data_IF_672256299785
#
_entry.id   IF_672256299785
#
_cell.length_a   1.000
_cell.length_b   1.000
_cell.length_c   1.000
_cell.angle_alpha   90.00
_cell.angle_beta   90.00
_cell.angle_gamma   90.00
#
_symmetry.space_group_name_H-M   'P 1'
#
loop_
_entity.id
_entity.type
_entity.pdbx_description
1 polymer ?
#
# COMPACT_ATOMS: atom_id res chain seq x y z
N UNK A 1 -4.26 -27.12 -8.08
CA UNK A 1 -4.97 -26.84 -6.33
C UNK A 1 -5.02 -25.46 -6.32
N UNK A 2 -6.65 -25.14 -6.54
CA UNK A 2 -6.91 -23.71 -6.47
C UNK A 2 -6.38 -23.09 -4.96
N UNK A 3 -5.41 -21.94 -4.61
CA UNK A 3 -5.35 -21.57 -3.41
C UNK A 3 -6.39 -20.63 -3.53
N UNK A 4 -7.28 -20.98 -2.42
CA UNK A 4 -8.23 -20.00 -1.47
C UNK A 4 -7.57 -19.33 -0.40
N UNK A 5 -7.20 -18.12 -1.07
CA UNK A 5 -6.78 -16.96 0.53
C UNK A 5 -6.74 -15.44 -0.43
N UNK A 6 -7.52 -14.60 0.50
CA UNK A 6 -7.52 -14.01 1.10
C UNK A 6 -9.01 -13.47 1.32
N UNK A 7 -9.91 -14.98 1.72
CA UNK A 7 -11.41 -13.98 2.44
C UNK A 7 -11.70 -14.25 4.50
N UNK A 8 -10.44 -14.56 4.63
CA UNK A 8 -10.42 -14.62 6.14
C UNK A 8 -10.38 -13.23 7.01
N UNK A 9 -10.06 -12.01 6.35
CA UNK A 9 -9.49 -10.70 7.31
C UNK A 9 -10.83 -10.20 7.06
N UNK A 10 -11.69 -10.01 5.92
CA UNK A 10 -13.31 -9.68 5.77
C UNK A 10 -14.02 -10.12 7.38
N UNK A 11 -14.04 -11.33 7.72
CA UNK A 11 -14.78 -11.63 8.55
C UNK A 11 -14.35 -11.61 9.90
N UNK A 12 -13.05 -10.96 10.53
CA UNK A 12 -13.30 -10.49 11.51
C UNK A 12 -13.33 -9.08 11.69
N UNK A 13 -13.79 -8.05 11.11
CA UNK A 13 -14.51 -6.94 11.28
C UNK A 13 -15.82 -7.07 11.46
N UNK A 14 -16.73 -8.03 10.92
CA UNK A 14 -18.10 -8.45 11.06
C UNK A 14 -18.47 -9.36 12.27
N UNK A 15 -17.45 -9.85 13.25
CA UNK A 15 -17.83 -10.73 14.42
C UNK A 15 -17.77 -10.13 16.02
N UNK A 16 -16.82 -8.89 16.00
CA UNK A 16 -17.03 -7.90 16.48
C UNK A 16 -17.98 -7.43 17.01
N UNK A 17 -18.67 -6.79 15.73
CA UNK A 17 -20.36 -5.97 16.07
C UNK A 17 -21.65 -6.73 16.75
N UNK A 18 -21.39 -8.26 17.36
CA UNK A 18 -22.84 -8.58 17.91
C UNK A 18 -22.33 -8.25 19.47
N UNK A 19 -21.09 -8.20 20.31
CA UNK A 19 -21.06 -8.12 21.78
C UNK A 19 -21.05 -6.97 22.06
N UNK A 20 -22.13 -6.27 22.22
CA UNK A 20 -22.87 -4.84 22.40
C UNK A 20 -23.63 -4.24 21.40
N UNK A 21 -24.91 -3.64 21.41
CA UNK A 21 -25.40 -3.44 20.89
C UNK A 21 -25.91 -1.41 21.55
N UNK A 22 -23.94 -1.11 21.22
CA UNK A 22 -23.85 0.34 21.05
C UNK A 22 -24.16 0.96 19.66
N UNK A 23 -25.13 1.86 19.41
CA UNK A 23 -25.05 2.44 18.01
C UNK A 23 -24.15 2.86 17.56
N UNK A 24 -23.90 2.19 16.23
CA UNK A 24 -23.02 2.51 15.21
C UNK A 24 -23.14 4.05 14.58
N UNK A 25 -23.56 4.83 15.14
CA UNK A 25 -23.48 6.16 15.97
C UNK A 25 -22.61 7.04 15.22
N UNK A 26 -22.09 7.74 14.37
CA UNK A 26 -20.95 8.55 13.90
C UNK A 26 -19.99 7.41 13.19
N UNK A 27 -19.92 6.51 13.26
CA UNK A 27 -19.20 5.81 12.01
C UNK A 27 -18.87 5.40 11.05
N UNK A 28 -18.09 5.91 10.14
CA UNK A 28 -17.86 6.76 8.71
C UNK A 28 -17.24 5.17 7.81
N UNK A 29 -18.02 5.19 6.74
CA UNK A 29 -17.47 4.15 5.90
C UNK A 29 -17.16 4.79 4.51
N UNK A 30 -15.78 4.79 4.27
CA UNK A 30 -15.06 5.38 3.16
C UNK A 30 -14.44 4.66 1.95
N UNK A 31 -14.50 4.86 0.86
CA UNK A 31 -13.65 4.54 -0.12
C UNK A 31 -12.99 5.97 -1.23
N UNK A 32 -11.91 5.61 -1.51
CA UNK A 32 -11.07 6.60 -1.87
C UNK A 32 -10.22 6.33 -3.31
N UNK A 33 -9.84 7.04 -4.11
CA UNK A 33 -8.82 6.84 -5.38
C UNK A 33 -7.90 7.38 -5.54
N UNK A 34 -6.64 7.54 -5.99
CA UNK A 34 -6.00 8.56 -5.92
C UNK A 34 -4.58 7.72 -6.59
N UNK A 35 -3.67 8.88 -5.98
CA UNK A 35 -2.25 8.30 -6.07
C UNK A 35 -1.36 7.95 -4.51
N UNK A 36 -0.98 6.78 -4.42
CA UNK A 36 -0.07 6.12 -3.30
C UNK A 36 1.29 4.85 -3.88
N UNK A 37 2.32 5.83 -4.40
CA UNK A 37 3.03 5.49 -4.84
C UNK A 37 2.76 4.59 -6.90
N UNK A 38 1.87 4.93 -6.73
CA UNK A 38 1.03 4.22 -7.87
C UNK A 38 -0.46 4.51 -8.20
N UNK A 39 -1.28 4.33 -9.48
CA UNK A 39 -2.56 4.14 -9.01
C UNK A 39 -3.19 3.27 -7.79
N UNK A 40 -4.12 3.54 -6.91
CA UNK A 40 -4.08 3.54 -5.94
C UNK A 40 -5.67 3.71 -5.21
N UNK A 41 -6.30 2.71 -4.80
CA UNK A 41 -7.88 3.03 -3.72
C UNK A 41 -7.46 2.26 -2.59
N UNK A 42 -8.40 2.70 -1.50
CA UNK A 42 -8.37 2.80 -0.48
C UNK A 42 -10.12 2.65 0.12
N UNK A 43 -10.34 1.52 0.95
CA UNK A 43 -11.52 1.32 1.77
C UNK A 43 -11.14 1.58 3.06
N UNK A 44 -11.79 2.26 3.73
CA UNK A 44 -11.26 2.46 5.25
C UNK A 44 -12.71 2.42 6.19
N UNK A 45 -12.66 2.40 7.55
CA UNK A 45 -13.73 2.61 8.00
C UNK A 45 -13.03 3.30 9.45
N UNK A 46 -13.59 4.69 10.32
CA UNK A 46 -13.06 5.41 11.19
C UNK A 46 -14.53 5.51 12.01
N UNK A 47 -13.75 5.40 13.27
CA UNK A 47 -14.45 5.70 14.23
C UNK A 47 -14.09 7.43 14.97
N UNK A 48 -14.82 8.64 14.51
CA UNK A 48 -14.07 9.77 14.74
C UNK A 48 -14.15 10.05 16.09
N UNK A 49 -15.09 9.74 17.24
CA UNK A 49 -15.20 10.26 18.45
C UNK A 49 -14.65 8.73 19.63
N UNK A 50 -14.03 8.59 19.63
CA UNK A 50 -13.95 6.89 20.43
C UNK A 50 -13.06 8.03 22.03
N UNK A 51 -12.77 8.93 21.81
CA UNK A 51 -12.44 9.33 23.32
C UNK A 51 -12.45 11.12 22.99
N UNK A 52 -13.63 12.26 22.98
CA UNK A 52 -13.45 13.64 22.34
C UNK A 52 -13.45 13.76 21.01
N UNK A 53 -12.50 14.41 20.65
CA UNK A 53 -11.65 14.62 19.44
C UNK A 53 -10.99 13.11 18.60
N UNK A 54 -10.55 12.58 19.79
CA UNK A 54 -9.93 11.72 19.36
C UNK A 54 -10.72 9.56 18.82
N UNK A 55 -9.66 9.58 17.92
CA UNK A 55 -11.00 8.52 17.36
C UNK A 55 -9.51 7.72 16.55
N UNK A 56 -10.42 6.20 16.18
CA UNK A 56 -9.78 5.33 15.02
C UNK A 56 -9.93 5.40 13.90
N UNK A 57 -8.99 5.07 13.23
CA UNK A 57 -9.38 4.91 11.39
C UNK A 57 -8.79 3.23 10.88
N UNK A 58 -9.37 2.32 10.41
CA UNK A 58 -8.55 1.07 9.77
C UNK A 58 -8.79 1.00 8.30
N UNK A 59 -8.04 0.81 7.57
CA UNK A 59 -8.20 0.70 6.11
C UNK A 59 -6.92 -0.58 5.66
N UNK A 60 -7.67 -0.70 4.24
CA UNK A 60 -6.92 -1.34 3.27
C UNK A 60 -6.66 -0.79 1.94
N UNK A 61 -5.82 -0.56 1.64
CA UNK A 61 -5.38 0.13 0.07
C UNK A 61 -4.93 -0.85 -0.59
N UNK A 62 -5.13 -0.97 -1.89
CA UNK A 62 -4.16 -1.52 -3.25
C UNK A 62 -3.91 -0.40 -4.19
N UNK A 63 -2.97 -0.67 -4.70
CA UNK A 63 -2.01 0.29 -5.34
C UNK A 63 -1.33 -0.45 -6.54
N UNK A 64 -1.39 -0.10 -7.84
CA UNK A 64 -0.86 -0.31 -8.56
C UNK A 64 0.79 0.71 -9.88
N UNK A 65 1.54 0.66 -9.99
CA UNK A 65 2.88 1.28 -10.61
C UNK A 65 3.35 0.11 -11.96
N UNK A 66 4.00 1.02 -12.47
CA UNK A 66 4.76 0.74 -13.53
C UNK A 66 5.96 0.38 -13.19
N UNK A 67 6.87 1.21 -12.36
CA UNK A 67 8.63 1.17 -11.97
C UNK A 67 8.48 0.15 -11.05
N UNK A 68 8.78 -0.92 -11.29
CA UNK A 68 9.09 -2.15 -10.60
C UNK A 68 10.74 -2.53 -10.29
N UNK A 69 11.61 -2.01 -11.48
CA UNK A 69 12.69 -2.40 -11.02
C UNK A 69 13.33 -0.79 -11.10
N UNK A 70 15.09 -0.84 -10.58
CA UNK A 70 15.90 -0.02 -10.48
C UNK A 70 16.88 0.16 -12.17
N UNK A 71 16.45 1.08 -12.86
CA UNK A 71 17.09 1.21 -14.04
C UNK A 71 18.58 1.43 -14.04
N UNK A 72 19.17 1.90 -13.25
CA UNK A 72 20.95 2.31 -12.83
C UNK A 72 21.27 0.89 -12.27
N UNK A 73 20.13 0.06 -11.90
CA UNK A 73 20.85 -1.22 -11.56
C UNK A 73 21.67 -2.14 -12.36
N UNK A 74 23.01 -2.88 -11.91
CA UNK A 74 23.59 -3.84 -12.62
C UNK A 74 22.23 -5.12 -13.11
N UNK A 75 22.44 -5.13 -14.36
CA UNK A 75 21.52 -6.33 -15.07
C UNK A 75 22.11 -7.59 -14.68
N UNK A 76 23.19 -7.72 -15.16
CA UNK A 76 23.98 -9.12 -14.72
C UNK A 76 24.82 -8.99 -14.26
N UNK A 77 25.19 -8.95 -12.93
CA UNK A 77 27.15 -8.84 -12.18
C UNK A 77 27.70 -9.98 -12.49
N UNK A 78 28.98 -9.56 -13.19
CA UNK A 78 30.05 -10.80 -13.80
C UNK A 78 29.51 -11.28 -15.18
N UNK A 79 28.95 -11.38 -15.85
CA UNK A 79 27.89 -11.85 -17.26
C UNK A 79 29.02 -10.85 -18.35
N UNK A 80 28.56 -9.35 -17.55
CA UNK A 80 28.40 -8.47 -18.99
C UNK A 80 29.34 -7.34 -18.50
N UNK A 81 30.07 -7.17 -17.11
CA UNK A 81 30.54 -6.46 -16.21
C UNK A 81 29.28 -5.16 -15.98
N UNK A 82 29.48 -4.44 -15.02
CA UNK A 82 29.00 -3.69 -13.81
C UNK A 82 28.34 -2.21 -14.92
N UNK A 83 28.66 -2.21 -16.37
CA UNK A 83 28.00 -1.33 -17.01
C UNK A 83 26.69 -1.75 -18.06
N UNK A 84 26.37 -3.16 -17.54
CA UNK A 84 25.17 -3.15 -18.40
C UNK A 84 23.99 -3.40 -17.23
N UNK A 85 23.28 -1.93 -17.39
CA UNK A 85 22.60 -1.65 -16.72
C UNK A 85 20.66 -2.36 -17.02
N UNK A 86 19.63 -2.48 -16.02
CA UNK A 86 18.35 -2.75 -16.06
C UNK A 86 17.94 -1.73 -17.71
N UNK A 87 18.25 -0.50 -17.42
CA UNK A 87 17.92 0.12 -18.39
C UNK A 87 18.33 -0.11 -20.20
N UNK A 88 19.36 -0.68 -19.98
CA UNK A 88 19.89 -1.09 -21.16
C UNK A 88 19.21 -2.74 -21.42
N UNK A 89 19.10 -2.85 -20.60
CA UNK A 89 17.83 -4.50 -20.99
C UNK A 89 16.67 -4.62 -21.75
N UNK A 90 15.99 -3.43 -20.65
CA UNK A 90 14.70 -2.89 -21.41
C UNK A 90 15.00 -2.65 -22.83
N UNK A 91 16.12 -1.72 -23.32
CA UNK A 91 16.44 -1.04 -23.93
C UNK A 91 16.68 -2.07 -25.36
N UNK A 92 16.99 -3.10 -25.30
CA UNK A 92 17.50 -4.51 -26.01
C UNK A 92 16.60 -4.96 -25.96
N UNK A 93 15.13 -5.24 -24.64
CA UNK A 93 14.36 -6.32 -25.02
C UNK A 93 14.26 -7.41 -24.16
N UNK A 94 15.23 -7.24 -23.51
CA UNK A 94 15.43 -8.62 -22.68
C UNK A 94 14.41 -8.37 -21.23
N UNK A 95 13.75 -7.07 -21.03
CA UNK A 95 13.13 -6.81 -20.29
C UNK A 95 11.67 -6.20 -20.98
N UNK A 96 11.07 -7.13 -20.90
CA UNK A 96 9.53 -6.15 -21.88
C UNK A 96 8.43 -5.46 -21.34
N UNK A 97 8.30 -5.81 -20.12
CA UNK A 97 7.64 -5.04 -18.98
C UNK A 97 7.86 -5.29 -17.86
N UNK A 98 7.55 -4.38 -17.04
CA UNK A 98 7.51 -4.05 -15.17
C UNK A 98 6.26 -3.59 -14.90
N UNK A 99 6.23 -3.87 -13.80
CA UNK A 99 5.34 -3.25 -12.31
C UNK A 99 5.02 -3.48 -11.22
N UNK A 100 4.62 -3.00 -10.08
CA UNK A 100 4.15 -2.86 -9.38
C UNK A 100 2.73 -3.18 -8.73
N UNK A 101 2.48 -3.99 -7.28
CA UNK A 101 1.27 -4.25 -6.52
C UNK A 101 1.84 -4.16 -5.12
N UNK A 102 1.03 -3.04 -4.56
CA UNK A 102 0.95 -3.15 -3.63
C UNK A 102 -0.65 -3.62 -2.28
N UNK A 103 -0.34 -4.33 -1.19
CA UNK A 103 -1.91 -4.02 -0.49
C UNK A 103 -0.94 -3.77 0.88
N UNK A 104 -2.01 -2.58 1.36
CA UNK A 104 -1.13 -1.86 2.58
C UNK A 104 -2.53 -1.97 3.38
N UNK A 105 -2.58 -2.56 4.79
CA UNK A 105 -3.48 -2.25 5.90
C UNK A 105 -2.67 -0.91 6.50
N UNK A 106 -4.02 -0.70 7.24
CA UNK A 106 -2.91 0.15 7.93
C UNK A 106 -4.33 0.45 9.46
N UNK A 107 -3.69 1.20 10.74
CA UNK A 107 -4.31 1.55 11.69
C UNK A 107 -3.96 2.85 12.16
N UNK A 108 -4.89 3.62 12.13
CA UNK A 108 -4.59 5.07 12.99
C UNK A 108 -5.06 5.53 14.15
N UNK A 109 -4.61 6.18 14.68
CA UNK A 109 -4.80 6.96 16.03
C UNK A 109 -5.39 8.18 14.84
N UNK A 110 -6.60 8.71 15.29
CA UNK A 110 -7.12 10.31 14.40
C UNK A 110 -7.36 11.42 15.25
N UNK A 111 -7.22 12.79 15.08
CA UNK A 111 -7.57 13.86 15.75
C UNK A 111 -8.95 14.90 15.26
N UNK A 112 -9.89 15.03 15.45
CA UNK A 112 -10.55 15.78 14.91
C UNK A 112 -10.45 16.96 15.49
N UNK A 113 -9.93 18.08 13.98
CA UNK A 113 -9.87 19.67 14.15
C UNK A 113 -11.47 20.28 14.10
N UNK A 114 -12.45 19.27 13.77
CA UNK A 114 -13.71 20.09 13.78
C UNK A 114 -13.86 20.84 12.13
N UNK A 115 -14.86 21.54 12.06
CA UNK A 115 -15.33 22.68 11.09
C UNK A 115 -13.95 23.45 10.56
N UNK A 116 -13.18 23.51 9.62
CA UNK A 116 -11.83 24.35 9.51
C UNK A 116 -13.02 25.90 8.54
N UNK A 117 -14.00 25.22 7.80
CA UNK A 117 -14.36 26.31 7.07
C UNK A 117 -16.36 25.39 7.01
N UNK A 118 -16.90 26.63 6.82
CA UNK A 118 -18.38 26.26 6.82
C UNK A 118 -18.25 24.63 5.81
N UNK A 119 -18.99 23.55 6.11
CA UNK A 119 -19.30 22.78 5.32
C UNK A 119 -17.58 21.70 5.65
N UNK A 120 -16.69 22.00 5.72
CA UNK A 120 -15.59 21.11 5.43
C UNK A 120 -14.78 21.32 7.03
N UNK A 121 -14.86 20.00 7.75
CA UNK A 121 -14.27 19.13 8.66
C UNK A 121 -12.78 18.58 7.86
N UNK A 122 -11.83 18.53 8.97
CA UNK A 122 -10.85 18.46 8.96
C UNK A 122 -10.25 17.28 10.17
N UNK A 123 -9.63 16.49 9.73
CA UNK A 123 -8.84 15.30 10.46
C UNK A 123 -7.24 14.69 10.11
N UNK A 124 -6.98 15.30 11.39
CA UNK A 124 -5.53 14.63 11.39
C UNK A 124 -5.01 13.27 11.39
N UNK A 125 -4.10 12.24 11.11
CA UNK A 125 -4.56 10.92 11.34
C UNK A 125 -2.84 10.38 11.29
N UNK A 126 -2.48 9.96 12.28
CA UNK A 126 -1.03 8.76 11.99
C UNK A 126 -1.03 7.76 12.96
N UNK A 127 -0.59 6.34 12.05
CA UNK A 127 -0.49 5.10 12.87
C UNK A 127 0.53 4.37 12.32
N UNK A 128 0.23 3.00 12.58
CA UNK A 128 1.18 1.88 11.98
C UNK A 128 0.64 1.19 10.65
N UNK A 129 1.81 0.81 9.46
CA UNK A 129 1.22 0.42 8.21
C UNK A 129 2.02 -0.86 8.07
N UNK A 130 1.00 -2.03 7.74
CA UNK A 130 1.44 -3.28 6.95
C UNK A 130 1.47 -3.47 5.57
N UNK A 131 2.20 -3.37 5.15
CA UNK A 131 2.39 -3.89 3.15
C UNK A 131 3.07 -4.94 2.72
N UNK A 132 1.98 -5.36 1.81
CA UNK A 132 2.89 -6.68 0.85
C UNK A 132 3.21 -6.05 -0.57
N UNK A 133 4.46 -6.01 -0.96
CA UNK A 133 4.74 -5.51 -1.67
C UNK A 133 5.48 -6.45 -3.06
N UNK A 134 5.28 -6.30 -4.19
CA UNK A 134 5.41 -7.25 -5.67
C UNK A 134 6.18 -6.00 -6.31
N UNK A 135 7.12 -6.39 -6.87
CA UNK A 135 7.90 -5.75 -7.66
C UNK A 135 7.71 -7.26 -9.16
N UNK A 136 7.30 -6.35 -10.51
CA UNK A 136 7.14 -7.77 -11.59
C UNK A 136 8.24 -7.55 -12.84
N UNK A 137 8.92 -8.51 -12.96
CA UNK A 137 9.94 -8.53 -14.42
C UNK A 137 9.57 -9.26 -15.52
N UNK A 138 9.06 -8.96 -16.65
CA UNK A 138 8.73 -9.65 -17.48
C UNK A 138 10.02 -10.26 -18.78
N UNK A 139 9.86 -11.15 -19.28
CA UNK A 139 11.17 -11.39 -20.49
C UNK A 139 10.68 -12.53 -21.61
N UNK A 140 10.46 -11.60 -22.31
CA UNK A 140 9.13 -12.82 -23.13
C UNK A 140 7.98 -13.11 -22.32
N UNK A 141 7.65 -14.40 -22.54
CA UNK A 141 6.73 -15.13 -21.97
C UNK A 141 6.44 -15.72 -20.39
N UNK A 142 8.22 -15.31 -20.01
CA UNK A 142 8.26 -15.54 -18.29
C UNK A 142 7.91 -14.41 -17.77
N UNK A 143 7.43 -14.51 -16.13
CA UNK A 143 7.52 -13.62 -15.60
C UNK A 143 8.21 -13.65 -14.56
N UNK A 144 8.62 -13.05 -13.77
CA UNK A 144 9.50 -13.05 -12.66
C UNK A 144 8.88 -12.03 -11.56
N UNK A 145 8.03 -12.52 -10.31
CA UNK A 145 7.69 -11.69 -9.12
C UNK A 145 8.84 -11.29 -7.94
N UNK A 146 9.27 -11.01 -7.43
CA UNK A 146 9.82 -10.36 -6.48
C UNK A 146 9.09 -9.85 -5.17
N UNK A 147 8.61 -10.49 -4.25
CA UNK A 147 7.57 -10.23 -3.09
C UNK A 147 8.69 -9.45 -1.73
N UNK A 148 8.14 -8.67 -0.94
CA UNK A 148 8.43 -8.60 0.27
C UNK A 148 7.78 -7.75 1.11
N UNK A 149 7.79 -8.19 2.40
CA UNK A 149 6.34 -7.50 3.09
C UNK A 149 7.60 -5.98 4.21
N UNK A 150 6.83 -5.04 4.30
CA UNK A 150 7.31 -4.49 5.52
C UNK A 150 5.96 -3.76 6.43
N UNK A 151 6.58 -3.64 7.17
CA UNK A 151 6.43 -2.61 8.52
C UNK A 151 6.45 -0.96 8.24
N UNK A 152 6.13 -0.10 8.38
CA UNK A 152 5.94 1.33 8.38
C UNK A 152 5.45 1.69 9.30
N UNK A 153 5.16 3.51 9.30
CA UNK A 153 4.42 4.87 10.02
C UNK A 153 4.08 5.71 8.92
N UNK A 154 2.73 5.86 9.38
CA UNK A 154 2.19 6.71 8.21
C UNK A 154 1.68 7.94 8.69
N UNK A 155 1.28 9.43 8.54
CA UNK A 155 0.40 10.64 8.98
C UNK A 155 -0.22 11.01 7.64
N UNK A 156 -0.85 11.63 8.05
CA UNK A 156 -1.40 12.82 6.91
C UNK A 156 -2.67 12.84 7.70
N UNK A 157 -3.63 13.83 6.43
CA UNK A 157 -5.04 15.06 6.67
C UNK A 157 -5.73 14.52 6.41
N UNK A 158 -7.07 14.27 6.31
CA UNK A 158 -8.37 13.99 5.58
C UNK A 158 -8.86 15.24 5.68
N UNK A 159 -10.12 15.55 4.63
CA UNK A 159 -10.60 16.90 4.97
C UNK A 159 -11.66 16.12 4.02
N UNK A 160 -13.13 16.53 4.67
CA UNK A 160 -14.26 16.00 4.27
C UNK A 160 -15.07 17.08 4.00
N UNK A 161 -16.22 17.32 3.11
CA UNK A 161 -16.94 18.61 2.87
C UNK A 161 -18.73 17.48 2.66
N UNK A 162 -19.45 18.02 3.59
CA UNK A 162 -21.04 17.31 3.44
C UNK A 162 -21.32 17.84 2.51
N UNK A 163 -21.82 16.31 1.38
CA UNK A 163 -23.19 16.81 0.71
C UNK A 163 -24.63 16.32 1.58
N UNK A 164 -25.34 15.51 1.41
CA UNK A 164 -26.64 15.47 1.79
C UNK A 164 -26.54 13.99 2.62
N UNK A 165 -27.34 13.56 3.60
CA UNK A 165 -27.37 12.67 3.94
C UNK A 165 -26.54 11.77 4.61
N UNK A 166 -25.77 12.12 5.29
CA UNK A 166 -24.70 11.70 5.81
C UNK A 166 -23.79 11.02 4.70
N UNK A 167 -23.65 11.35 3.56
CA UNK A 167 -22.53 11.41 2.65
C UNK A 167 -21.45 12.33 2.48
N UNK A 168 -20.44 12.34 2.37
CA UNK A 168 -19.62 13.55 2.35
C UNK A 168 -18.48 13.27 0.90
N UNK A 169 -17.89 14.13 0.55
CA UNK A 169 -16.47 13.56 0.01
C UNK A 169 -15.41 14.03 0.74
N UNK A 170 -14.55 13.46 0.45
CA UNK A 170 -13.58 13.07 1.45
C UNK A 170 -11.96 13.24 0.40
N UNK A 171 -11.18 14.14 0.87
CA UNK A 171 -10.10 14.11 0.62
C UNK A 171 -8.74 13.66 1.76
N UNK A 172 -7.87 12.98 0.74
CA UNK A 172 -6.56 12.40 2.19
C UNK A 172 -5.35 12.54 1.36
N UNK A 173 -4.55 13.51 1.88
CA UNK A 173 -3.10 13.79 2.08
C UNK A 173 -2.00 13.30 2.99
N UNK A 174 -1.33 12.22 2.59
CA UNK A 174 -0.58 12.09 3.34
C UNK A 174 0.65 11.51 3.15
N UNK A 175 1.65 11.03 3.91
CA UNK A 175 2.92 10.16 4.13
C UNK A 175 2.81 8.90 4.57
N UNK A 176 3.60 7.78 4.10
CA UNK A 176 4.12 6.80 4.79
C UNK A 176 4.87 6.35 4.31
N UNK A 177 6.38 5.80 5.69
CA UNK A 177 7.59 5.56 5.83
C UNK A 177 7.53 4.18 6.21
N UNK A 178 8.06 3.54 4.89
CA UNK A 178 7.91 1.95 5.12
C UNK A 178 9.89 1.71 5.99
N UNK A 179 9.59 0.28 6.29
CA UNK A 179 11.20 0.14 7.09
C UNK A 179 11.81 -0.99 6.47
N UNK A 180 12.44 -1.51 5.84
CA UNK A 180 12.65 -2.48 4.49
C UNK A 180 13.00 -3.72 5.39
N UNK A 181 12.22 -4.82 5.10
CA UNK A 181 13.04 -6.48 5.04
C UNK A 181 13.76 -6.68 4.56
N UNK A 182 14.42 -7.33 5.69
CA UNK A 182 15.76 -8.22 5.16
C UNK A 182 15.62 -9.46 4.17
N UNK A 183 14.52 -9.38 3.89
CA UNK A 183 14.37 -10.89 2.74
C UNK A 183 13.58 -10.37 1.50
N UNK A 184 13.49 -10.79 0.35
CA UNK A 184 12.86 -11.01 -1.13
C UNK A 184 12.47 -12.28 -1.33
N UNK A 185 11.66 -12.84 -1.62
CA UNK A 185 10.96 -13.83 -2.08
C UNK A 185 10.86 -13.65 -3.54
N UNK A 186 11.42 -14.65 -4.42
CA UNK A 186 11.56 -14.32 -5.83
C UNK A 186 10.50 -16.06 -6.47
N UNK A 187 10.11 -15.55 -7.04
CA UNK A 187 8.75 -16.18 -8.08
C UNK A 187 8.99 -16.16 -9.36
N UNK A 188 9.24 -17.65 -9.81
CA UNK A 188 10.00 -16.84 -11.93
C UNK A 188 8.43 -17.66 -12.03
N UNK A 189 7.69 -17.65 -12.03
CA UNK A 189 6.58 -18.03 -12.38
C UNK A 189 6.07 -19.51 -13.19
N UNK A 190 7.16 -20.35 -12.89
CA UNK A 190 6.85 -21.45 -13.61
C UNK A 190 7.28 -22.48 -12.58
N UNK A 191 6.80 -21.98 -11.02
CA UNK A 191 6.42 -22.79 -10.11
C UNK A 191 7.64 -22.54 -9.17
N UNK A 192 9.03 -22.13 -9.42
CA UNK A 192 10.34 -22.11 -8.16
C UNK A 192 9.89 -20.94 -7.04
N UNK A 193 10.10 -21.23 -6.19
CA UNK A 193 9.56 -20.10 -5.16
C UNK A 193 11.01 -20.05 -4.31
N UNK A 194 11.95 -19.30 -4.65
CA UNK A 194 13.54 -18.82 -3.85
C UNK A 194 13.44 -17.77 -3.13
N UNK A 195 14.16 -17.61 -1.75
CA UNK A 195 14.08 -16.40 -0.60
C UNK A 195 15.67 -16.74 -0.44
N UNK A 196 16.23 -14.94 -0.83
CA UNK A 196 16.89 -14.69 -0.37
C UNK A 196 16.89 -13.62 1.12
N UNK A 197 17.79 -13.60 1.81
CA UNK A 197 17.75 -13.20 2.76
C UNK A 197 18.94 -12.32 2.88
N UNK A 198 19.05 -10.94 3.93
CA UNK A 198 20.46 -10.26 4.18
C UNK A 198 21.77 -10.96 4.46
N UNK A 199 22.60 -10.73 4.00
CA UNK A 199 23.70 -11.56 4.04
C UNK A 199 24.12 -12.68 3.02
N UNK A 200 23.38 -13.22 2.32
CA UNK A 200 23.66 -14.02 1.56
C UNK A 200 23.92 -13.78 0.33
N UNK A 201 24.18 -14.49 -0.64
CA UNK A 201 25.38 -14.09 -2.06
C UNK A 201 23.98 -13.52 -2.96
N UNK A 202 24.22 -12.70 -3.87
CA UNK A 202 23.33 -12.03 -4.51
C UNK A 202 22.04 -11.55 -4.17
N UNK A 203 22.27 -11.28 -2.54
CA UNK A 203 21.27 -10.56 -1.97
C UNK A 203 21.48 -8.87 -1.98
N UNK A 204 22.11 -8.36 -2.17
CA UNK A 204 23.08 -6.80 -2.48
C UNK A 204 22.63 -6.46 -4.14
N UNK A 205 23.21 -7.21 -4.67
CA UNK A 205 22.63 -7.57 -5.93
C UNK A 205 20.86 -6.96 -6.20
N UNK A 206 19.94 -8.14 -6.06
CA UNK A 206 18.81 -8.12 -6.24
C UNK A 206 18.07 -6.52 -5.12
N UNK A 207 18.49 -6.71 -4.40
CA UNK A 207 17.98 -4.99 -3.49
C UNK A 207 18.20 -3.92 -4.16
N UNK A 208 19.27 -3.56 -4.72
CA UNK A 208 20.06 -2.91 -5.52
C UNK A 208 18.64 -2.63 -6.58
N UNK A 209 18.34 -3.92 -7.01
CA UNK A 209 17.63 -3.86 -8.83
C UNK A 209 16.28 -3.73 -8.25
N UNK A 210 15.64 -4.48 -7.14
CA UNK A 210 14.27 -4.10 -7.05
C UNK A 210 13.73 -3.10 -6.15
N UNK A 211 13.16 -1.97 -6.88
CA UNK A 211 12.22 -1.04 -6.51
C UNK A 211 11.31 -1.96 -4.95
N UNK A 212 11.75 -1.36 -4.28
CA UNK A 212 11.25 -1.40 -2.50
C UNK A 212 10.32 -0.52 -2.03
N UNK A 213 9.54 -0.31 -1.24
CA UNK A 213 8.89 0.27 -0.48
C UNK A 213 10.01 1.30 0.59
N UNK A 214 9.66 2.76 0.07
CA UNK A 214 10.51 3.80 1.25
C UNK A 214 9.81 4.60 1.63
N UNK A 215 9.71 6.07 1.60
CA UNK A 215 8.66 7.04 1.42
C UNK A 215 8.17 6.98 0.12
N UNK A 216 6.50 7.02 0.88
CA UNK A 216 5.14 6.84 -0.40
C UNK A 216 4.65 8.48 0.00
N UNK A 217 4.44 9.16 -0.93
CA UNK A 217 3.45 10.39 -0.96
C UNK A 217 1.79 9.78 -1.54
N UNK A 218 0.55 10.05 -0.80
CA UNK A 218 -0.57 9.69 -0.86
C UNK A 218 -1.22 11.24 -1.25
N UNK A 219 -2.01 10.60 -2.19
CA UNK A 219 -3.24 12.06 -2.72
C UNK A 219 -4.27 11.17 -3.10
N UNK A 220 -5.51 11.16 -2.45
CA UNK A 220 -6.91 10.17 -2.80
C UNK A 220 -8.24 11.58 -2.02
N UNK A 221 -9.16 10.90 -3.22
CA UNK A 221 -10.40 11.36 -3.24
C UNK A 221 -11.42 10.40 -3.28
N UNK A 222 -12.61 10.92 -2.43
CA UNK A 222 -13.88 10.01 -2.50
C UNK A 222 -14.73 10.07 -1.98
N UNK A 223 -15.56 9.69 -1.38
CA UNK A 223 -17.05 9.23 -0.71
C UNK A 223 -17.02 8.46 0.56
N UNK A 224 -17.36 9.57 1.74
CA UNK A 224 -17.88 8.77 3.07
C UNK A 224 -18.52 8.83 2.86
N UNK A 225 -19.82 7.92 3.97
CA UNK A 225 -20.74 7.94 4.56
C UNK A 225 -21.11 7.29 6.38
N UNK A 226 -21.77 8.53 6.98
CA UNK A 226 -21.65 8.25 8.12
C UNK A 226 -23.47 7.82 8.95
N UNK A 227 -22.84 6.13 9.71
CA UNK A 227 -24.06 5.93 10.20
C UNK A 227 -24.50 6.09 11.42
#
# INVERSE_FOLDING_TARGET
>A
MKKLLPMTLLTIAATTATAGAQSLSGVELGLTGGYAGGLSGEFFVHAPNVAGPVGIKAGVAYSRGNNGLNDSAPYSPGLLGNTYTVADAKRDGLITSEGTTSTVGSLDATYGLGEVTPGVDATLYGGGRYGMFNATESSGSNTTTYSSNAFGIGAGVMVSYALTGGLSLVGDLGVDQYFRSNTITINDGQGNVDRLSAGQAGYSDLDARVVRPGTVFKARIGLKTTF
#
